data_IF_729905054056
#
_entry.id   IF_729905054056
#
_cell.length_a   1.000
_cell.length_b   1.000
_cell.length_c   1.000
_cell.angle_alpha   90.00
_cell.angle_beta   90.00
_cell.angle_gamma   90.00
#
_symmetry.space_group_name_H-M   'P 1'
#
loop_
_entity.id
_entity.type
_entity.pdbx_description
1 polymer ?
#
# COMPACT_ATOMS: atom_id res chain seq x y z
N UNK A 1 6.16 -35.98 21.47
CA UNK A 1 5.64 -34.46 21.27
C UNK A 1 4.37 -34.62 20.43
N UNK A 2 3.47 -34.33 20.42
CA UNK A 2 2.10 -34.90 21.35
C UNK A 2 1.25 -34.69 19.58
N UNK A 3 1.18 -35.36 18.72
CA UNK A 3 -0.29 -35.44 17.76
C UNK A 3 -1.48 -34.30 18.01
N UNK A 4 -1.52 -34.59 19.44
CA UNK A 4 -3.11 -33.56 19.87
C UNK A 4 -2.33 -31.97 18.99
N UNK A 5 -1.22 -31.32 19.60
CA UNK A 5 -0.95 -30.21 19.33
C UNK A 5 -0.43 -29.82 17.84
N UNK A 6 -0.35 -31.13 17.20
CA UNK A 6 0.02 -30.96 15.16
C UNK A 6 -1.62 -30.50 14.99
N UNK A 7 -2.51 -31.45 15.33
CA UNK A 7 -4.04 -31.31 15.28
C UNK A 7 -4.55 -30.07 15.47
N UNK A 8 -4.77 -29.76 16.92
CA UNK A 8 -4.52 -28.30 16.71
C UNK A 8 -4.05 -27.31 15.97
N UNK A 9 -2.88 -27.30 15.58
CA UNK A 9 -2.36 -26.28 14.89
C UNK A 9 -2.98 -26.34 13.46
N UNK A 10 -3.16 -27.27 12.66
CA UNK A 10 -4.28 -27.89 11.47
C UNK A 10 -5.58 -27.22 11.59
N UNK A 11 -6.52 -27.29 12.87
CA UNK A 11 -7.55 -27.31 13.15
C UNK A 11 -7.22 -25.08 12.97
N UNK A 12 -6.40 -24.87 13.36
CA UNK A 12 -6.29 -23.48 13.65
C UNK A 12 -6.16 -22.73 12.03
N UNK A 13 -5.00 -23.60 11.52
CA UNK A 13 -4.97 -23.32 9.87
C UNK A 13 -6.26 -23.20 9.19
N UNK A 14 -6.73 -24.55 9.28
CA UNK A 14 -8.21 -24.64 8.75
C UNK A 14 -9.29 -23.59 8.51
N UNK A 15 -9.58 -22.83 10.36
CA UNK A 15 -10.24 -22.34 10.41
C UNK A 15 -10.00 -20.79 10.37
N UNK A 16 -8.53 -20.13 10.11
CA UNK A 16 -8.23 -18.75 9.01
C UNK A 16 -8.12 -19.16 7.81
N UNK A 17 -8.15 -19.87 7.32
CA UNK A 17 -8.24 -20.12 5.88
C UNK A 17 -9.94 -20.28 5.82
N UNK A 18 -10.20 -20.57 6.22
CA UNK A 18 -12.31 -20.26 6.34
C UNK A 18 -12.38 -18.62 6.24
N UNK A 19 -11.73 -18.12 7.19
CA UNK A 19 -12.06 -16.53 7.48
C UNK A 19 -11.52 -15.82 5.86
N UNK A 20 -10.23 -15.97 5.63
CA UNK A 20 -10.27 -15.46 4.74
C UNK A 20 -11.47 -15.85 3.33
N UNK A 21 -11.23 -17.01 3.46
CA UNK A 21 -12.52 -17.26 1.74
C UNK A 21 -13.63 -16.34 2.38
N UNK A 22 -13.91 -16.01 3.65
CA UNK A 22 -15.86 -15.54 4.02
C UNK A 22 -15.20 -14.21 3.90
N UNK A 23 -14.20 -13.54 4.07
CA UNK A 23 -13.86 -11.98 4.04
C UNK A 23 -13.45 -11.94 2.30
N UNK A 24 -13.09 -12.74 1.27
CA UNK A 24 -12.79 -12.54 -0.02
C UNK A 24 -14.46 -12.61 -0.94
N UNK A 25 -14.93 -13.72 -0.38
CA UNK A 25 -16.32 -13.97 -0.78
C UNK A 25 -17.09 -13.08 -1.64
N UNK A 26 -17.31 -11.80 -1.14
CA UNK A 26 -18.40 -10.75 -1.64
C UNK A 26 -17.33 -10.09 -2.95
N UNK A 27 -16.08 -10.04 -2.42
CA UNK A 27 -15.13 -9.36 -3.55
C UNK A 27 -15.06 -10.12 -5.17
N UNK A 28 -15.01 -11.46 -5.25
CA UNK A 28 -15.36 -12.64 -5.59
C UNK A 28 -16.42 -13.25 -6.53
N UNK A 29 -17.39 -12.24 -6.05
CA UNK A 29 -19.56 -12.43 -6.45
C UNK A 29 -19.10 -11.40 -7.65
N UNK A 30 -18.29 -10.73 -7.97
CA UNK A 30 -18.19 -9.43 -8.52
C UNK A 30 -17.09 -9.04 -9.44
N UNK A 31 -17.02 -9.06 -11.04
CA UNK A 31 -16.44 -8.95 -11.60
C UNK A 31 -15.54 -7.56 -11.55
N UNK A 32 -14.08 -7.41 -11.06
CA UNK A 32 -13.36 -6.19 -10.56
C UNK A 32 -13.18 -5.06 -11.31
N UNK A 33 -13.70 -5.37 -13.07
CA UNK A 33 -14.14 -4.28 -13.92
C UNK A 33 -15.39 -3.50 -13.94
N UNK A 34 -15.86 -4.15 -12.83
CA UNK A 34 -17.18 -3.41 -12.42
C UNK A 34 -17.52 -2.16 -11.63
N UNK A 35 -16.45 -3.01 -10.71
CA UNK A 35 -16.70 -2.42 -8.88
C UNK A 35 -15.56 -1.30 -9.21
N UNK A 36 -14.59 -1.71 -9.52
CA UNK A 36 -12.72 -0.63 -9.98
C UNK A 36 -13.41 0.90 -10.30
N UNK A 37 -14.62 0.84 -11.95
CA UNK A 37 -14.74 2.35 -12.25
C UNK A 37 -15.94 3.32 -10.76
N UNK A 38 -16.48 2.38 -9.96
CA UNK A 38 -17.35 2.87 -9.16
C UNK A 38 -16.47 3.55 -7.30
N UNK A 39 -15.28 2.78 -7.58
CA UNK A 39 -14.60 3.68 -6.46
C UNK A 39 -13.84 4.86 -7.00
N UNK A 40 -13.15 5.91 -5.98
CA UNK A 40 -12.34 7.03 -5.75
C UNK A 40 -11.31 6.45 -6.07
N UNK A 41 -9.88 7.13 -6.66
CA UNK A 41 -9.00 6.96 -6.91
C UNK A 41 -8.03 6.15 -5.86
N UNK A 42 -8.51 7.01 -4.72
CA UNK A 42 -7.39 6.73 -3.43
C UNK A 42 -8.18 5.16 -3.47
N UNK A 43 -9.19 5.02 -2.99
CA UNK A 43 -9.89 3.70 -2.98
C UNK A 43 -9.87 2.69 -3.54
N UNK A 44 -9.51 2.85 -5.17
CA UNK A 44 -8.89 1.76 -5.74
C UNK A 44 -8.03 1.96 -5.71
N UNK A 45 -6.71 2.59 -5.63
CA UNK A 45 -5.53 2.44 -5.59
C UNK A 45 -5.26 1.36 -4.14
N UNK A 46 -6.30 1.65 -2.96
CA UNK A 46 -5.98 0.75 -1.89
C UNK A 46 -6.54 -0.55 -2.07
N UNK A 47 -7.80 -0.85 -2.69
CA UNK A 47 -8.35 -2.31 -3.19
C UNK A 47 -7.26 -3.13 -3.90
N UNK A 48 -6.64 -2.29 -5.27
CA UNK A 48 -5.27 -2.47 -5.76
C UNK A 48 -4.25 -3.28 -5.26
N UNK A 49 -3.66 -2.65 -4.00
CA UNK A 49 -2.81 -3.03 -3.19
C UNK A 49 -3.24 -4.05 -2.35
N UNK A 50 -4.14 -3.84 -1.75
CA UNK A 50 -4.37 -5.31 -0.63
C UNK A 50 -4.91 -6.47 -1.21
N UNK A 51 -5.34 -6.19 -2.65
CA UNK A 51 -5.47 -7.52 -3.65
C UNK A 51 -4.02 -7.96 -4.05
N UNK A 52 -3.04 -7.39 -3.99
CA UNK A 52 -1.76 -8.21 -4.70
C UNK A 52 -1.13 -8.57 -3.47
N UNK A 53 -1.25 -7.84 -2.06
CA UNK A 53 -1.05 -8.38 -0.60
C UNK A 53 -1.23 -9.50 -0.59
N UNK A 54 -2.62 -9.93 -0.39
CA UNK A 54 -3.60 -11.06 -0.62
C UNK A 54 -3.16 -11.96 -1.22
N UNK A 55 -2.68 -11.85 -2.34
CA UNK A 55 -2.24 -12.94 -3.15
C UNK A 55 -0.78 -13.22 -3.09
N UNK A 56 -0.07 -12.42 -3.11
CA UNK A 56 1.49 -12.73 -2.20
C UNK A 56 1.38 -14.00 -1.11
N UNK A 57 0.72 -13.07 -0.25
CA UNK A 57 0.77 -13.53 1.19
C UNK A 57 -0.01 -15.14 0.79
N UNK A 58 -1.04 -15.57 0.37
CA UNK A 58 -1.44 -16.27 0.14
C UNK A 58 -0.19 -17.83 -0.88
N UNK A 59 0.34 -16.77 -1.47
CA UNK A 59 1.35 -17.81 -2.37
C UNK A 59 2.81 -18.26 -1.39
N UNK A 60 2.93 -16.83 -0.55
CA UNK A 60 3.85 -17.56 0.46
C UNK A 60 3.22 -18.37 1.26
N UNK A 61 2.10 -18.67 2.09
CA UNK A 61 1.52 -19.56 2.99
C UNK A 61 1.62 -20.82 1.83
N UNK A 62 1.03 -20.87 1.08
CA UNK A 62 1.38 -21.89 -0.05
C UNK A 62 2.88 -22.84 0.19
N UNK A 63 3.56 -22.22 -0.54
CA UNK A 63 5.05 -22.38 -0.54
C UNK A 63 5.54 -22.94 0.77
N UNK A 64 5.10 -22.07 2.00
CA UNK A 64 5.63 -23.01 3.55
C UNK A 64 4.63 -24.33 3.55
N UNK A 65 3.74 -24.28 3.33
CA UNK A 65 2.92 -25.89 3.25
C UNK A 65 3.48 -26.84 3.16
N UNK A 66 3.95 -26.17 1.49
CA UNK A 66 4.69 -27.63 1.03
C UNK A 66 6.13 -27.60 1.33
N UNK A 67 6.66 -26.74 2.50
CA UNK A 67 8.03 -27.18 2.47
C UNK A 67 9.01 -26.45 1.98
N UNK A 68 8.67 -25.72 1.12
CA UNK A 68 9.95 -24.76 0.13
C UNK A 68 9.96 -23.51 1.54
N UNK A 69 11.28 -23.36 1.44
CA UNK A 69 12.01 -21.80 1.86
C UNK A 69 11.84 -20.96 1.34
N UNK A 70 10.59 -20.69 1.61
CA UNK A 70 9.92 -19.21 1.53
C UNK A 70 10.01 -17.97 1.68
N UNK A 71 11.55 -18.11 2.64
CA UNK A 71 12.30 -16.50 3.19
C UNK A 71 12.80 -16.72 2.26
N UNK A 72 13.67 -17.29 1.14
CA UNK A 72 14.97 -17.29 0.26
C UNK A 72 14.21 -17.40 -1.13
N UNK A 73 12.67 -17.32 -1.54
CA UNK A 73 11.69 -17.16 -2.67
C UNK A 73 11.17 -15.91 -2.96
N UNK A 74 11.66 -15.58 -4.62
CA UNK A 74 11.37 -14.05 -4.78
C UNK A 74 10.17 -13.46 -4.08
N UNK A 75 9.48 -14.08 -3.78
CA UNK A 75 7.49 -13.35 -3.25
C UNK A 75 8.26 -12.62 -2.48
N UNK A 76 9.51 -12.53 -1.16
CA UNK A 76 9.17 -12.13 -0.23
C UNK A 76 9.61 -10.49 -0.86
N UNK A 77 10.41 -10.31 -2.30
CA UNK A 77 10.96 -9.54 -2.59
C UNK A 77 9.44 -8.74 -3.37
N UNK A 78 8.57 -9.21 -3.53
CA UNK A 78 6.87 -8.83 -3.65
C UNK A 78 6.18 -8.26 -2.91
N UNK A 79 6.60 -8.98 -1.51
CA UNK A 79 5.69 -8.67 -0.44
C UNK A 79 6.46 -7.39 -0.17
N UNK A 80 7.47 -6.99 -0.04
CA UNK A 80 8.38 -5.59 0.40
C UNK A 80 7.75 -4.67 -0.16
N UNK A 81 7.83 -4.84 -1.68
CA UNK A 81 7.34 -3.77 -2.71
C UNK A 81 5.98 -3.92 -2.99
N UNK A 82 5.27 -4.28 -2.27
CA UNK A 82 3.36 -4.07 -2.05
C UNK A 82 3.35 -3.56 -0.95
N UNK A 83 4.17 -3.42 0.46
CA UNK A 83 4.19 -3.19 1.86
C UNK A 83 4.51 -1.61 1.26
N UNK A 84 5.83 -1.22 0.37
CA UNK A 84 6.33 -0.10 0.34
C UNK A 84 5.15 0.64 -0.64
N UNK A 85 4.59 0.01 -1.56
CA UNK A 85 2.84 0.77 -2.25
C UNK A 85 1.92 1.18 -1.40
N UNK A 86 1.21 0.35 -0.42
CA UNK A 86 0.80 0.37 1.07
C UNK A 86 0.93 1.41 1.71
N UNK A 87 2.38 1.74 1.85
CA UNK A 87 3.27 2.86 2.83
C UNK A 87 2.67 4.35 1.84
N UNK A 88 3.19 4.56 0.18
CA UNK A 88 2.62 5.30 -0.28
C UNK A 88 1.11 5.75 -0.41
N UNK A 89 0.15 4.84 -0.41
CA UNK A 89 -0.98 5.36 -0.60
C UNK A 89 -1.42 6.53 0.85
N UNK A 90 -0.96 5.03 2.07
CA UNK A 90 -1.61 6.06 3.00
C UNK A 90 -0.63 7.44 3.31
N UNK A 91 0.75 8.19 2.90
CA UNK A 91 1.07 9.02 3.02
C UNK A 91 0.32 9.65 2.19
N UNK A 92 -0.32 9.25 0.87
CA UNK A 92 -1.03 10.10 -0.09
C UNK A 92 -2.15 10.48 0.47
N UNK A 93 -2.97 9.96 1.12
CA UNK A 93 -4.36 9.86 2.32
C UNK A 93 -4.07 11.18 3.24
N UNK A 94 -2.67 10.88 3.79
CA UNK A 94 -2.92 11.82 5.05
C UNK A 94 -2.20 13.32 4.61
N UNK A 95 -1.20 12.97 3.46
CA UNK A 95 -1.09 14.30 2.97
C UNK A 95 -2.34 15.03 2.12
N UNK A 96 -3.38 14.59 2.10
CA UNK A 96 -4.53 15.06 1.56
C UNK A 96 -5.10 15.96 2.44
N UNK A 97 -5.37 15.35 3.94
CA UNK A 97 -5.86 15.87 4.77
C UNK A 97 -5.13 17.12 5.65
N UNK A 98 -4.09 17.05 5.71
CA UNK A 98 -2.84 18.29 5.96
C UNK A 98 -2.77 19.16 5.17
N UNK A 99 -4.12 19.21 4.39
CA UNK A 99 -3.88 21.20 3.53
C UNK A 99 -4.32 22.12 4.45
N UNK A 100 -5.45 21.39 5.50
CA UNK A 100 -5.91 22.41 6.82
C UNK A 100 -5.48 22.23 8.21
N UNK A 101 -4.84 21.83 8.71
CA UNK A 101 -4.29 21.40 10.02
C UNK A 101 -2.73 21.78 10.54
N UNK A 102 -2.53 22.79 10.18
CA UNK A 102 -0.61 23.17 11.05
C UNK A 102 -0.75 22.17 12.07
N UNK A 103 0.55 21.22 11.76
CA UNK A 103 1.97 21.25 12.41
C UNK A 103 3.12 21.10 12.41
N UNK A 104 3.87 21.58 12.74
CA UNK A 104 5.50 21.77 12.93
C UNK A 104 5.96 20.65 12.79
N UNK A 105 6.90 20.32 11.95
CA UNK A 105 8.33 20.00 11.83
C UNK A 105 9.18 19.05 11.02
N UNK A 106 10.06 19.74 10.25
CA UNK A 106 11.46 18.63 10.08
C UNK A 106 11.21 18.37 8.66
N UNK A 107 11.90 19.64 7.72
CA UNK A 107 12.83 19.00 6.58
C UNK A 107 12.00 18.30 4.89
N UNK A 108 12.10 19.06 3.70
CA UNK A 108 11.69 18.93 2.78
C UNK A 108 10.58 18.72 1.97
N UNK A 109 9.10 19.39 2.65
CA UNK A 109 8.43 19.99 1.76
C UNK A 109 8.80 20.41 0.38
N UNK A 110 9.17 19.90 -0.76
CA UNK A 110 9.17 21.42 -1.42
C UNK A 110 8.26 22.07 -1.55
N UNK A 111 8.53 23.29 -1.56
CA UNK A 111 7.88 24.40 -1.55
C UNK A 111 7.07 25.03 -3.07
N UNK A 112 6.64 24.73 -3.58
CA UNK A 112 5.87 24.71 -5.31
C UNK A 112 5.60 26.10 -5.63
N UNK A 113 6.05 27.06 -3.90
CA UNK A 113 6.34 28.61 -3.98
C UNK A 113 7.18 28.98 -5.01
N UNK A 114 7.70 29.85 -5.75
CA UNK A 114 8.23 30.88 -6.25
C UNK A 114 8.47 31.60 -5.10
N UNK A 115 9.98 32.53 -4.24
CA UNK A 115 10.00 33.13 -4.43
C UNK A 115 9.41 34.41 -4.99
N UNK A 116 8.85 35.46 -4.98
CA UNK A 116 7.99 36.32 -5.99
C UNK A 116 9.30 37.45 -5.57
N UNK A 117 9.74 37.62 -4.42
CA UNK A 117 10.95 38.63 -4.19
C UNK A 117 12.20 38.69 -4.83
N UNK A 118 12.49 37.60 -4.89
CA UNK A 118 13.75 36.79 -5.92
C UNK A 118 13.57 36.71 -7.13
N UNK A 119 12.15 36.57 -8.11
CA UNK A 119 11.97 36.59 -9.34
C UNK A 119 11.70 38.02 -9.32
N UNK A 120 10.83 38.99 -8.87
CA UNK A 120 10.76 40.63 -9.36
C UNK A 120 12.11 41.03 -9.15
N UNK A 121 13.16 40.96 -7.94
CA UNK A 121 14.71 41.05 -8.74
C UNK A 121 15.37 40.88 -10.01
N UNK A 122 15.45 39.57 -9.97
CA UNK A 122 15.39 38.50 -11.08
C UNK A 122 14.98 39.88 -12.32
N UNK A 123 13.63 40.09 -12.68
CA UNK A 123 13.09 40.36 -13.46
C UNK A 123 13.58 42.60 -13.57
N UNK A 124 13.77 43.11 -12.58
CA UNK A 124 14.29 44.05 -12.15
C UNK A 124 15.89 44.44 -12.72
N UNK A 125 16.57 43.03 -12.41
CA UNK A 125 17.34 43.60 -13.01
C UNK A 125 18.15 43.14 -14.50
N UNK A 126 17.21 42.54 -15.26
CA UNK A 126 16.85 42.26 -16.62
C UNK A 126 16.76 43.10 -17.53
N UNK A 127 15.66 44.23 -17.03
CA UNK A 127 14.98 45.30 -17.49
C UNK A 127 16.06 46.95 -17.16
N UNK A 128 16.68 46.72 -16.42
CA UNK A 128 17.69 47.47 -16.05
C UNK A 128 18.99 47.53 -16.77
N UNK A 129 19.48 46.91 -16.96
CA UNK A 129 20.45 46.50 -17.89
C UNK A 129 20.54 46.84 -19.94
N UNK A 130 19.59 47.07 -19.63
CA UNK A 130 19.50 47.80 -21.11
C UNK A 130 19.51 49.38 -21.00
#
# INVERSE_FOLDING_TARGET
MSEHKLNKHVDQFTAAIDQVQQALGPMLQQPLGEVIPRLSTIQRCELEALVAYSIDTLFWIFLKVNGVAAKEHPVMKELQRVQRYIAKIKAAKSGSDEENSSSKQDDSRRSMQVDKKAADRVIRNAISTK
#
